data_IF_332731822194
#
_entry.id   IF_332731822194
#
_cell.length_a   1.000
_cell.length_b   1.000
_cell.length_c   1.000
_cell.angle_alpha   90.00
_cell.angle_beta   90.00
_cell.angle_gamma   90.00
#
_symmetry.space_group_name_H-M   'P 1'
#
loop_
_entity.id
_entity.type
_entity.pdbx_description
1 polymer ?
#
# COMPACT_ATOMS: atom_id res chain seq x y z
N UNK A 1 23.00 0.93 13.07
CA UNK A 1 24.17 -0.19 12.73
C UNK A 1 22.89 -1.62 12.72
N UNK A 2 23.42 -2.63 11.83
CA UNK A 2 22.53 -3.34 11.53
C UNK A 2 23.53 -5.30 11.94
N UNK A 3 23.08 -5.89 12.39
CA UNK A 3 24.12 -7.27 12.87
C UNK A 3 25.37 -6.45 13.45
N UNK A 4 25.63 -5.35 14.06
CA UNK A 4 26.67 -4.85 14.91
C UNK A 4 27.73 -3.89 13.83
N UNK A 5 27.26 -3.70 12.63
CA UNK A 5 27.64 -2.82 11.83
C UNK A 5 27.23 -1.38 11.85
N UNK A 6 27.79 -0.42 11.99
CA UNK A 6 27.55 0.69 11.52
C UNK A 6 27.33 1.66 10.16
N UNK A 7 26.42 1.81 9.91
CA UNK A 7 25.97 2.31 8.30
C UNK A 7 25.70 3.96 8.39
N UNK A 8 26.17 4.95 7.83
CA UNK A 8 25.80 5.86 7.69
C UNK A 8 24.04 6.58 7.18
N UNK A 9 23.28 6.70 7.63
CA UNK A 9 21.92 7.30 7.40
C UNK A 9 22.12 8.67 7.27
N UNK A 10 21.81 9.48 6.17
CA UNK A 10 22.14 11.12 5.52
C UNK A 10 20.58 11.43 5.67
N UNK A 11 20.20 12.68 6.32
CA UNK A 11 18.96 13.25 6.45
C UNK A 11 18.87 14.23 5.01
N UNK A 12 17.65 14.73 4.53
CA UNK A 12 17.69 15.14 3.51
C UNK A 12 18.26 16.84 4.58
N UNK A 13 18.61 17.73 4.03
CA UNK A 13 19.17 19.29 4.27
C UNK A 13 17.99 19.41 4.86
N UNK A 14 18.20 20.30 5.95
CA UNK A 14 17.18 20.87 7.20
C UNK A 14 16.91 20.02 7.96
N UNK A 15 16.81 18.55 7.65
CA UNK A 15 16.22 17.36 8.79
C UNK A 15 17.13 17.01 9.20
N UNK A 16 16.81 16.22 10.22
CA UNK A 16 17.64 15.66 11.88
C UNK A 16 16.78 14.49 11.65
N UNK A 17 17.47 13.86 11.81
CA UNK A 17 17.10 11.91 11.96
C UNK A 17 16.70 11.59 13.50
N UNK A 18 15.36 11.45 13.75
CA UNK A 18 14.74 10.91 15.05
C UNK A 18 15.30 9.31 15.01
N UNK A 19 15.63 9.17 16.35
CA UNK A 19 16.28 7.98 16.85
C UNK A 19 15.50 7.08 17.10
N UNK A 20 14.26 7.42 17.45
CA UNK A 20 13.01 6.81 18.01
C UNK A 20 11.89 6.65 17.08
N UNK A 21 12.07 7.24 16.11
CA UNK A 21 10.66 7.03 14.88
C UNK A 21 11.49 6.70 13.76
N UNK A 22 12.93 6.49 13.61
CA UNK A 22 13.16 6.10 12.67
C UNK A 22 13.29 6.78 10.78
N UNK A 23 12.92 8.03 10.95
CA UNK A 23 12.65 8.90 9.56
C UNK A 23 13.16 10.17 10.14
N UNK A 24 13.35 11.01 8.86
CA UNK A 24 14.01 12.56 8.67
C UNK A 24 13.28 13.29 9.04
N UNK A 25 12.83 14.40 10.10
CA UNK A 25 12.17 15.20 10.78
C UNK A 25 12.92 16.63 11.28
N UNK A 26 12.26 17.94 11.49
CA UNK A 26 12.86 18.94 11.95
C UNK A 26 13.73 18.67 12.90
N UNK A 27 14.81 19.49 12.78
CA UNK A 27 15.44 20.03 14.01
C UNK A 27 14.31 19.94 15.85
N UNK A 28 13.83 20.84 15.80
CA UNK A 28 12.72 20.84 16.47
C UNK A 28 11.63 19.50 17.24
N UNK A 29 12.09 18.66 16.76
CA UNK A 29 11.35 17.29 16.33
C UNK A 29 11.63 16.14 16.66
N UNK A 30 13.30 16.19 16.20
CA UNK A 30 13.86 15.05 16.09
C UNK A 30 14.83 14.69 17.43
N UNK A 31 14.25 13.61 18.18
CA UNK A 31 14.85 12.98 19.07
C UNK A 31 16.15 12.26 18.85
N UNK A 32 17.50 13.06 19.25
CA UNK A 32 18.38 12.57 19.25
C UNK A 32 18.83 11.42 20.13
N UNK A 33 19.88 10.27 19.75
CA UNK A 33 20.57 9.49 20.34
C UNK A 33 21.79 10.03 21.41
N UNK A 34 22.28 9.39 22.35
CA UNK A 34 22.28 8.02 22.45
C UNK A 34 20.74 7.47 23.35
N UNK A 35 20.02 6.88 22.64
CA UNK A 35 18.92 6.78 23.19
C UNK A 35 19.37 4.71 23.66
N UNK A 36 18.58 4.36 25.26
CA UNK A 36 18.90 3.61 25.68
C UNK A 36 18.39 2.45 25.25
N UNK A 37 19.18 1.54 24.40
CA UNK A 37 18.34 0.09 24.27
C UNK A 37 17.30 -0.57 24.86
N UNK A 38 16.33 -0.87 24.97
CA UNK A 38 15.56 -1.51 25.76
C UNK A 38 15.68 -3.02 25.94
N UNK A 39 16.94 -3.19 26.67
CA UNK A 39 17.02 -4.38 26.07
C UNK A 39 15.73 -5.73 25.98
N UNK A 40 16.21 -6.08 24.44
CA UNK A 40 15.11 -6.75 24.27
C UNK A 40 14.98 -8.09 25.10
N UNK A 41 13.64 -8.15 25.64
CA UNK A 41 13.29 -9.15 26.54
C UNK A 41 14.22 -10.43 25.55
N UNK A 42 14.81 -11.48 26.94
CA UNK A 42 15.49 -12.52 27.13
C UNK A 42 14.53 -13.13 26.33
N UNK A 43 13.83 -13.50 25.15
CA UNK A 43 13.09 -14.63 24.85
C UNK A 43 13.89 -15.65 24.32
N UNK A 44 13.48 -16.99 24.47
CA UNK A 44 13.86 -18.38 23.77
C UNK A 44 14.38 -17.58 22.62
N UNK A 45 15.47 -18.39 21.70
CA UNK A 45 15.59 -18.52 20.15
C UNK A 45 13.85 -18.77 19.63
N UNK A 46 13.68 -17.98 18.44
CA UNK A 46 12.33 -18.19 18.23
C UNK A 46 12.39 -19.60 17.42
N UNK A 47 11.99 -20.57 17.95
CA UNK A 47 11.82 -22.15 17.29
C UNK A 47 10.96 -22.03 15.85
N UNK A 48 10.69 -21.18 15.32
CA UNK A 48 9.87 -21.36 14.05
C UNK A 48 10.16 -19.81 13.51
N UNK A 49 11.61 -19.76 13.04
CA UNK A 49 11.69 -18.76 12.21
C UNK A 49 11.64 -18.47 10.88
N UNK A 50 11.65 -17.59 9.96
CA UNK A 50 11.18 -18.42 7.87
C UNK A 50 12.79 -18.82 8.03
N UNK A 51 12.52 -19.56 7.07
CA UNK A 51 14.16 -19.92 6.02
C UNK A 51 14.44 -18.92 5.41
N UNK A 52 16.16 -19.26 4.68
CA UNK A 52 16.24 -18.35 3.52
C UNK A 52 16.04 -19.06 2.88
N UNK A 53 15.32 -18.34 1.49
CA UNK A 53 14.74 -18.87 0.25
C UNK A 53 15.33 -19.63 -0.12
N UNK A 54 15.14 -20.75 -0.70
CA UNK A 54 15.36 -21.87 -1.26
C UNK A 54 14.54 -21.70 -2.67
N UNK A 55 15.06 -21.36 -3.65
CA UNK A 55 14.57 -20.98 -5.49
C UNK A 55 13.90 -22.66 -5.95
N UNK A 56 14.30 -23.68 -5.44
CA UNK A 56 13.92 -24.93 -6.15
C UNK A 56 12.66 -25.32 -5.49
N UNK A 57 12.60 -25.13 -3.79
CA UNK A 57 11.20 -25.25 -3.04
C UNK A 57 10.07 -24.19 -3.34
N UNK A 58 10.70 -22.87 -3.45
CA UNK A 58 9.88 -21.71 -3.83
C UNK A 58 9.27 -21.18 -5.49
N UNK A 59 8.25 -21.88 -6.14
CA UNK A 59 7.99 -21.85 -7.69
C UNK A 59 6.39 -21.07 -8.06
N UNK A 60 6.90 -19.92 -8.82
CA UNK A 60 5.65 -19.77 -9.39
C UNK A 60 4.54 -20.59 -9.88
N UNK A 61 2.91 -20.60 -9.44
CA UNK A 61 2.39 -19.40 -8.95
C UNK A 61 2.60 -18.98 -7.95
N UNK A 62 2.63 -20.17 -7.20
CA UNK A 62 2.31 -20.35 -5.34
C UNK A 62 3.40 -19.36 -4.36
N UNK A 63 4.79 -19.82 -4.76
CA UNK A 63 5.67 -18.64 -4.40
C UNK A 63 6.70 -18.17 -4.96
N UNK A 64 7.47 -17.00 -4.72
CA UNK A 64 8.42 -16.45 -5.60
C UNK A 64 9.00 -16.11 -3.85
N UNK A 65 10.32 -16.01 -4.10
CA UNK A 65 11.71 -15.60 -3.56
C UNK A 65 12.79 -15.75 -4.43
N UNK A 66 14.22 -14.90 -4.17
CA UNK A 66 15.40 -14.75 -4.17
C UNK A 66 16.07 -14.38 -3.05
N UNK A 67 17.12 -14.86 -3.16
CA UNK A 67 18.09 -14.96 -2.54
C UNK A 67 18.57 -13.18 -1.90
N UNK A 68 18.22 -12.07 -2.36
CA UNK A 68 18.37 -10.69 -2.62
C UNK A 68 17.36 -10.24 -2.67
N UNK A 69 16.11 -10.67 -3.22
CA UNK A 69 14.70 -9.74 -3.80
C UNK A 69 15.07 -9.30 -5.33
N UNK A 70 16.09 -9.00 -5.80
CA UNK A 70 16.37 -8.15 -6.96
C UNK A 70 15.65 -9.37 -8.26
N UNK A 71 15.61 -10.65 -8.14
CA UNK A 71 15.50 -11.52 -9.77
C UNK A 71 14.41 -10.89 -10.28
N UNK A 72 14.06 -11.26 -11.26
CA UNK A 72 12.89 -10.78 -12.05
C UNK A 72 11.73 -12.40 -12.06
N UNK A 73 10.84 -12.44 -11.91
CA UNK A 73 10.27 -13.32 -12.42
C UNK A 73 10.13 -14.42 -13.47
N UNK A 74 10.21 -15.46 -13.36
CA UNK A 74 10.32 -16.42 -14.73
C UNK A 74 11.51 -15.80 -15.39
N UNK A 75 12.33 -15.24 -14.59
CA UNK A 75 13.80 -15.46 -15.53
C UNK A 75 14.09 -14.51 -16.51
N UNK A 76 13.19 -13.77 -17.04
CA UNK A 76 12.83 -12.67 -18.16
C UNK A 76 14.47 -12.07 -18.38
N UNK A 77 14.68 -11.71 -19.23
CA UNK A 77 15.77 -10.31 -19.62
C UNK A 77 14.83 -9.20 -19.24
N UNK A 78 15.85 -8.14 -18.81
CA UNK A 78 14.85 -6.50 -18.55
C UNK A 78 14.15 -6.45 -19.60
N UNK A 79 14.79 -6.70 -21.09
CA UNK A 79 14.76 -5.85 -22.28
C UNK A 79 12.80 -6.35 -22.80
N UNK A 80 12.42 -7.35 -21.85
CA UNK A 80 11.99 -8.51 -22.62
C UNK A 80 10.63 -8.13 -21.43
N UNK A 81 11.18 -7.67 -20.01
CA UNK A 81 10.33 -7.50 -19.22
C UNK A 81 9.29 -6.01 -18.83
N UNK A 82 8.34 -6.03 -18.63
CA UNK A 82 7.27 -4.82 -19.27
C UNK A 82 7.77 -3.64 -17.65
N UNK A 83 8.11 -2.64 -18.15
CA UNK A 83 7.91 -2.00 -16.70
C UNK A 83 6.70 -1.60 -16.67
N UNK A 84 6.53 -2.39 -14.81
CA UNK A 84 5.07 -1.68 -13.92
C UNK A 84 5.06 -0.29 -13.63
N UNK A 85 4.03 0.25 -13.41
CA UNK A 85 4.09 1.43 -12.76
C UNK A 85 2.98 1.27 -11.96
N UNK A 86 3.00 1.25 -10.65
CA UNK A 86 1.64 0.84 -9.40
C UNK A 86 1.32 2.51 -8.73
N UNK A 87 0.11 3.85 -9.56
CA UNK A 87 0.15 4.42 -8.75
C UNK A 87 -0.95 3.99 -7.40
N UNK A 88 -0.72 4.47 -6.10
CA UNK A 88 -1.40 4.35 -4.89
C UNK A 88 -1.51 5.37 -4.30
N UNK A 89 -3.23 5.34 -3.69
CA UNK A 89 -3.58 6.46 -2.78
C UNK A 89 -4.06 5.90 -1.64
N UNK A 90 -3.39 6.30 -0.74
CA UNK A 90 -3.52 5.94 0.84
C UNK A 90 -4.69 7.33 1.93
N UNK A 91 -5.08 6.57 2.43
CA UNK A 91 -6.44 7.45 3.45
C UNK A 91 -7.56 7.50 3.18
N UNK A 92 -8.42 8.75 3.25
CA UNK A 92 -9.85 8.36 3.05
C UNK A 92 -10.10 9.19 1.92
N UNK A 93 -10.69 8.79 1.34
CA UNK A 93 -11.40 9.27 0.06
C UNK A 93 -12.66 10.41 0.27
N UNK A 94 -12.85 11.61 -0.40
CA UNK A 94 -13.66 12.21 -0.21
C UNK A 94 -14.05 13.49 -0.95
N UNK A 95 -14.88 14.55 -0.43
CA UNK A 95 -14.70 15.68 -1.55
C UNK A 95 -13.30 16.60 -1.90
N UNK A 96 -12.49 16.83 -0.95
CA UNK A 96 -11.38 17.65 -1.13
C UNK A 96 -10.35 16.73 -1.61
N UNK A 97 -10.36 15.40 -2.03
CA UNK A 97 -9.28 14.62 -3.17
C UNK A 97 -10.28 14.05 -3.99
N UNK A 98 -11.17 13.43 -4.38
CA UNK A 98 -11.60 12.64 -5.01
C UNK A 98 -11.88 13.24 -6.54
N UNK A 99 -12.54 14.55 -6.41
CA UNK A 99 -12.13 15.20 -8.30
C UNK A 99 -10.47 15.20 -8.57
N UNK A 100 -9.38 15.39 -7.67
CA UNK A 100 -7.97 15.64 -8.04
C UNK A 100 -7.40 14.22 -8.52
N UNK A 101 -7.80 13.29 -7.88
CA UNK A 101 -7.99 11.69 -8.62
C UNK A 101 -8.71 11.47 -9.77
N UNK A 102 -9.93 12.17 -9.81
CA UNK A 102 -10.59 11.79 -11.02
C UNK A 102 -9.86 12.47 -12.31
N UNK A 103 -8.92 13.67 -12.03
CA UNK A 103 -8.20 14.47 -13.05
C UNK A 103 -6.66 13.55 -13.38
N UNK A 104 -6.37 12.84 -12.97
CA UNK A 104 -5.29 11.65 -12.82
C UNK A 104 -5.88 10.54 -13.80
N UNK A 105 -7.05 9.61 -13.36
CA UNK A 105 -7.74 8.97 -14.34
C UNK A 105 -8.90 9.02 -15.22
N UNK A 106 -8.33 10.70 -15.95
CA UNK A 106 -9.34 11.14 -16.65
C UNK A 106 -9.39 10.29 -17.86
N UNK A 107 -9.00 8.94 -18.27
CA UNK A 107 -9.29 8.22 -19.36
C UNK A 107 -8.24 8.47 -20.85
N UNK A 108 -7.58 9.84 -20.57
CA UNK A 108 -7.07 10.13 -21.45
C UNK A 108 -5.32 9.46 -21.84
N UNK A 109 -4.68 8.98 -20.44
CA UNK A 109 -3.90 8.44 -20.22
C UNK A 109 -3.71 6.73 -20.73
N UNK A 110 -3.57 6.11 -21.74
CA UNK A 110 -3.74 4.88 -21.69
C UNK A 110 -2.59 3.53 -21.63
N UNK A 111 -3.12 2.35 -21.37
CA UNK A 111 -1.52 1.35 -21.41
C UNK A 111 -1.89 0.93 -23.12
N UNK A 112 -0.63 0.70 -23.21
CA UNK A 112 -0.36 -0.08 -24.61
C UNK A 112 -1.77 -0.35 -25.25
N UNK A 113 -2.20 -1.71 -24.59
CA UNK A 113 -3.24 -2.09 -25.18
C UNK A 113 -4.54 -1.56 -25.39
N UNK A 114 -4.54 -0.04 -24.87
CA UNK A 114 -5.77 0.55 -25.18
C UNK A 114 -6.59 0.77 -23.75
N UNK A 115 -6.06 0.11 -22.86
CA UNK A 115 -7.36 0.36 -21.71
C UNK A 115 -6.71 1.69 -20.73
N UNK A 116 -7.35 2.37 -20.14
CA UNK A 116 -7.29 3.50 -18.52
C UNK A 116 -6.39 3.00 -18.37
N UNK A 117 -5.37 4.09 -17.51
CA UNK A 117 -5.01 3.30 -16.09
C UNK A 117 -5.41 3.36 -15.22
N UNK A 118 -5.12 2.67 -14.44
CA UNK A 118 -5.94 2.25 -13.05
C UNK A 118 -4.79 2.36 -12.00
N UNK A 119 -5.49 3.15 -10.83
CA UNK A 119 -5.13 2.73 -9.02
C UNK A 119 -5.29 1.60 -8.40
N UNK A 120 -4.57 1.97 -7.03
CA UNK A 120 -4.92 1.50 -6.08
C UNK A 120 -5.19 2.03 -5.06
N UNK A 121 -6.21 1.93 -3.72
CA UNK A 121 -6.29 2.83 -2.91
C UNK A 121 -6.65 1.79 -1.80
N UNK A 122 -5.85 2.34 -0.52
CA UNK A 122 -5.57 2.18 0.45
C UNK A 122 -6.23 2.54 1.66
N UNK A 123 -7.64 2.49 1.80
CA UNK A 123 -8.46 3.08 2.33
C UNK A 123 -8.69 2.89 3.99
N UNK A 124 -8.76 4.46 4.55
CA UNK A 124 -9.10 4.73 5.88
C UNK A 124 -10.62 5.07 6.37
N UNK A 125 -11.15 4.72 7.18
CA UNK A 125 -12.71 4.69 7.41
C UNK A 125 -13.09 6.00 7.69
N UNK A 126 -12.23 6.89 9.00
CA UNK A 126 -12.39 7.90 8.83
C UNK A 126 -12.71 9.10 8.04
N UNK A 127 -14.08 9.85 7.83
CA UNK A 127 -13.80 10.75 6.99
C UNK A 127 -13.82 10.40 5.38
N UNK A 128 -13.96 9.01 5.17
CA UNK A 128 -14.06 8.28 4.18
C UNK A 128 -15.85 8.62 3.18
N UNK A 129 -16.10 8.85 1.93
CA UNK A 129 -17.08 9.05 1.24
C UNK A 129 -17.10 7.26 0.72
N UNK A 130 -17.87 6.89 1.11
CA UNK A 130 -18.15 5.83 0.38
C UNK A 130 -18.81 5.41 -1.06
N UNK A 131 -19.94 6.55 -1.28
CA UNK A 131 -20.38 6.55 -2.79
C UNK A 131 -19.24 6.85 -4.09
N UNK A 132 -18.58 7.87 -3.33
CA UNK A 132 -17.00 7.78 -3.77
C UNK A 132 -16.24 6.90 -4.29
N UNK A 133 -15.69 6.06 -2.91
CA UNK A 133 -15.03 5.17 -3.22
C UNK A 133 -15.63 3.90 -4.30
N UNK A 134 -17.12 3.91 -4.03
CA UNK A 134 -17.73 2.94 -4.93
C UNK A 134 -17.55 3.18 -6.32
N UNK A 135 -17.79 4.62 -6.83
CA UNK A 135 -17.41 5.41 -8.14
C UNK A 135 -16.28 4.71 -8.18
N UNK A 136 -14.96 4.63 -7.62
CA UNK A 136 -13.39 4.39 -8.16
C UNK A 136 -13.53 2.99 -8.42
N UNK A 137 -14.12 2.12 -7.41
CA UNK A 137 -14.34 0.51 -7.96
C UNK A 137 -15.25 0.79 -9.10
N UNK A 138 -15.60 0.92 -9.26
CA UNK A 138 -17.12 0.79 -10.91
C UNK A 138 -16.10 1.24 -11.52
N UNK A 139 -15.10 2.48 -11.97
CA UNK A 139 -14.33 2.76 -12.75
C UNK A 139 -13.05 1.65 -12.77
N UNK A 140 -12.85 0.55 -12.10
CA UNK A 140 -12.13 -0.38 -11.88
C UNK A 140 -10.66 -0.35 -11.34
N UNK A 141 -10.35 1.25 -10.76
CA UNK A 141 -9.57 0.99 -9.53
C UNK A 141 -10.07 -0.25 -8.83
N UNK A 142 -8.39 -0.40 -7.69
CA UNK A 142 -8.46 -1.50 -7.04
C UNK A 142 -8.84 -1.17 -5.48
N UNK A 143 -9.50 -1.56 -4.72
CA UNK A 143 -10.00 -1.05 -3.63
C UNK A 143 -9.24 -2.03 -2.17
N UNK A 144 -8.26 -1.58 -1.50
CA UNK A 144 -7.87 -2.05 -0.19
C UNK A 144 -7.83 -1.80 0.81
N UNK A 145 -7.64 -2.60 2.14
CA UNK A 145 -7.89 -1.73 3.24
C UNK A 145 -6.70 -0.98 4.00
N UNK A 146 -7.04 0.27 4.58
CA UNK A 146 -6.08 1.01 5.19
C UNK A 146 -5.66 0.81 6.69
N UNK A 147 -7.21 -0.14 7.24
CA UNK A 147 -7.48 0.35 8.67
C UNK A 147 -8.55 1.13 8.60
N UNK A 148 -9.43 0.73 10.06
CA UNK A 148 -10.26 1.36 10.67
C UNK A 148 -9.95 2.87 11.07
N UNK A 149 -8.78 3.02 12.08
CA UNK A 149 -8.87 3.84 12.74
C UNK A 149 -7.45 4.74 12.77
N UNK A 150 -6.83 3.98 11.82
CA UNK A 150 -5.30 4.61 11.66
C UNK A 150 -4.38 5.00 12.83
N UNK A 151 -4.63 4.33 13.85
CA UNK A 151 -3.95 4.31 15.16
C UNK A 151 -2.47 4.06 15.42
N UNK A 152 -1.89 5.02 16.04
CA UNK A 152 -0.47 4.97 16.16
C UNK A 152 -0.40 3.80 16.82
N UNK A 153 0.88 3.13 16.81
CA UNK A 153 1.12 1.40 17.66
C UNK A 153 0.32 0.62 16.82
N UNK A 154 -0.31 0.37 16.22
CA UNK A 154 -0.77 -1.00 15.61
C UNK A 154 0.19 -1.64 15.61
N UNK A 155 1.01 -1.50 15.37
CA UNK A 155 2.68 -2.29 15.27
C UNK A 155 2.72 -3.41 16.18
N UNK A 156 2.59 -2.92 17.40
CA UNK A 156 2.61 -3.71 18.84
C UNK A 156 1.93 -4.55 19.32
N UNK A 157 0.49 -4.28 18.49
CA UNK A 157 -1.16 -4.63 19.52
C UNK A 157 -1.54 -5.91 18.88
N UNK A 158 -2.08 -6.93 19.66
CA UNK A 158 -2.38 -8.37 18.97
C UNK A 158 -3.65 -8.55 18.30
N UNK A 159 -3.59 -10.25 18.28
CA UNK A 159 -4.09 -10.04 17.03
C UNK A 159 -5.87 -9.80 16.74
N UNK A 160 -6.17 -9.84 17.63
CA UNK A 160 -7.86 -9.02 17.69
C UNK A 160 -7.93 -7.57 17.40
N UNK A 161 -7.12 -6.50 17.56
CA UNK A 161 -6.77 -5.41 17.18
C UNK A 161 -6.54 -5.30 15.97
N UNK A 162 -5.35 -6.36 15.46
CA UNK A 162 -5.36 -6.40 14.08
C UNK A 162 -6.40 -7.04 13.10
N UNK A 163 -7.35 -7.76 13.52
CA UNK A 163 -8.34 -8.41 13.15
C UNK A 163 -9.37 -7.30 13.05
N UNK A 164 -9.80 -6.54 14.52
CA UNK A 164 -10.63 -5.07 13.99
C UNK A 164 -10.07 -4.13 13.05
N UNK A 165 -9.34 -3.82 12.99
CA UNK A 165 -8.68 -2.79 12.38
C UNK A 165 -8.75 -3.72 10.69
N UNK A 166 -7.95 -4.45 10.31
CA UNK A 166 -7.98 -4.82 8.99
C UNK A 166 -9.64 -5.28 7.99
N UNK A 167 -9.94 -6.35 8.91
CA UNK A 167 -11.07 -7.28 8.95
C UNK A 167 -12.61 -5.93 8.56
N UNK A 168 -12.79 -5.05 9.81
CA UNK A 168 -13.17 -4.05 10.23
C UNK A 168 -13.90 -3.64 9.06
N UNK A 169 -12.39 -2.43 8.67
CA UNK A 169 -12.10 -1.54 7.32
C UNK A 169 -13.06 -3.05 6.05
N UNK A 170 -12.44 -4.03 5.88
CA UNK A 170 -12.88 -4.97 4.86
C UNK A 170 -14.48 -5.02 4.48
N UNK A 171 -15.24 -5.44 5.93
CA UNK A 171 -16.29 -5.37 6.27
C UNK A 171 -17.34 -3.96 6.26
N UNK A 172 -16.28 -3.03 6.20
CA UNK A 172 -17.19 -1.49 6.08
C UNK A 172 -17.49 -1.43 4.44
N UNK A 173 -16.29 -1.43 3.76
CA UNK A 173 -16.43 -1.42 2.52
C UNK A 173 -17.36 -2.56 1.57
N UNK A 174 -17.12 -3.39 1.96
CA UNK A 174 -18.42 -4.19 1.70
C UNK A 174 -19.24 -3.68 1.58
N UNK A 175 -20.21 -3.15 3.08
CA UNK A 175 -21.40 -3.18 3.03
C UNK A 175 -21.64 -1.48 2.79
N UNK A 176 -20.54 -0.13 2.66
CA UNK A 176 -20.88 0.55 2.24
C UNK A 176 -20.48 1.30 1.03
N UNK A 177 -19.73 0.51 0.43
CA UNK A 177 -18.96 0.86 -0.69
C UNK A 177 -20.05 -0.03 -1.92
N UNK A 178 -20.35 -1.24 -1.48
CA UNK A 178 -20.57 -2.43 -2.33
C UNK A 178 -19.64 -3.01 -3.41
N UNK A 179 -18.59 -3.40 -2.64
CA UNK A 179 -17.23 -3.98 -3.10
C UNK A 179 -17.08 -4.84 -2.85
N UNK A 180 -16.91 -6.34 -3.78
CA UNK A 180 -17.41 -7.46 -2.90
C UNK A 180 -15.76 -7.94 -1.51
N UNK A 181 -16.02 -8.95 -0.76
CA UNK A 181 -14.99 -9.14 -0.26
C UNK A 181 -13.73 -9.90 -0.65
N UNK A 182 -14.55 -10.59 -1.95
CA UNK A 182 -13.51 -11.15 -2.90
C UNK A 182 -12.09 -10.23 -3.79
N UNK A 183 -13.12 -8.80 -3.64
CA UNK A 183 -12.13 -8.07 -4.43
C UNK A 183 -11.36 -6.84 -3.73
N UNK A 184 -11.60 -7.23 -2.09
CA UNK A 184 -10.58 -6.37 -1.46
C UNK A 184 -9.83 -6.93 -0.82
N UNK A 185 -8.58 -7.87 -1.84
CA UNK A 185 -7.66 -8.97 -1.32
C UNK A 185 -6.51 -8.17 -0.89
N UNK A 186 -6.06 -6.53 -1.00
CA UNK A 186 -4.82 -5.76 0.14
C UNK A 186 -5.24 -5.68 1.22
N UNK A 187 -3.43 -5.36 1.31
CA UNK A 187 -3.63 -4.29 2.98
C UNK A 187 -2.46 -3.75 2.71
N UNK A 188 -2.76 -2.29 4.03
CA UNK A 188 -1.69 -1.58 4.20
C UNK A 188 -1.62 -1.45 5.13
N UNK A 189 -0.69 -1.65 6.45
CA UNK A 189 -0.45 -0.96 7.69
C UNK A 189 -0.40 0.57 7.90
N UNK A 190 -0.86 1.12 8.92
CA UNK A 190 -0.38 2.78 9.07
C UNK A 190 0.80 3.26 8.82
N UNK A 191 0.70 4.41 8.68
CA UNK A 191 2.42 4.68 8.63
C UNK A 191 3.60 4.15 8.38
N UNK A 192 3.61 2.72 7.50
CA UNK A 192 4.41 1.52 7.11
C UNK A 192 5.35 1.16 8.25
N UNK A 193 4.53 0.72 9.19
CA UNK A 193 4.72 -0.03 10.19
C UNK A 193 3.95 -1.57 10.61
N UNK A 194 4.58 -2.15 10.01
CA UNK A 194 4.20 -3.82 9.79
C UNK A 194 3.61 -4.46 11.22
N UNK A 195 2.57 -5.25 11.32
CA UNK A 195 2.61 -5.45 12.87
C UNK A 195 3.08 -7.13 13.08
N UNK A 196 4.63 -7.00 12.75
CA UNK A 196 5.42 -8.26 13.23
C UNK A 196 4.85 -9.35 12.69
N UNK A 197 4.77 -10.57 13.82
CA UNK A 197 3.98 -11.97 13.25
C UNK A 197 2.53 -11.14 13.34
N UNK A 198 1.74 -10.49 13.88
CA UNK A 198 0.25 -10.75 13.83
C UNK A 198 -0.16 -9.59 12.80
N UNK A 199 0.05 -8.74 12.33
CA UNK A 199 -0.48 -8.43 11.22
C UNK A 199 -0.31 -9.64 9.96
N UNK A 200 0.08 -10.60 9.66
CA UNK A 200 0.32 -11.63 8.86
C UNK A 200 -0.27 -12.56 9.06
N UNK A 201 -0.45 -13.22 10.16
CA UNK A 201 -0.98 -14.16 10.54
C UNK A 201 -2.94 -13.54 10.37
N UNK A 202 -2.92 -12.38 11.10
CA UNK A 202 -4.95 -11.66 10.34
C UNK A 202 -5.13 -12.12 9.15
N UNK A 203 -3.68 -11.87 8.20
CA UNK A 203 -4.24 -11.35 6.66
C UNK A 203 -4.24 -12.90 5.96
N UNK A 204 -3.39 -13.80 6.72
CA UNK A 204 -3.33 -14.98 6.35
C UNK A 204 -4.54 -15.70 6.87
N UNK A 205 -5.15 -15.84 7.59
CA UNK A 205 -6.45 -16.42 8.21
C UNK A 205 -7.10 -15.43 7.77
N UNK A 206 -7.83 -14.94 7.12
CA UNK A 206 -8.66 -13.75 6.52
C UNK A 206 -8.64 -13.77 4.56
N UNK A 207 -7.52 -14.48 4.15
CA UNK A 207 -7.31 -14.54 2.68
C UNK A 207 -7.18 -13.67 2.32
N UNK A 208 -6.48 -12.65 2.51
CA UNK A 208 -5.75 -11.70 1.86
C UNK A 208 -4.73 -12.26 1.14
N UNK A 209 -4.67 -11.71 -0.45
CA UNK A 209 -3.65 -12.01 -1.41
C UNK A 209 -2.59 -11.13 -0.74
N UNK A 210 -2.30 -10.16 -0.42
CA UNK A 210 -0.84 -9.64 -0.09
C UNK A 210 -1.37 -8.21 1.03
N UNK A 211 -0.04 -8.47 1.45
CA UNK A 211 0.33 -6.74 2.16
C UNK A 211 1.45 -5.83 1.74
N UNK A 212 1.22 -4.82 1.42
CA UNK A 212 2.16 -3.72 1.02
C UNK A 212 2.51 -2.61 1.92
N UNK A 213 3.29 -3.00 3.10
CA UNK A 213 3.83 -2.30 4.60
C UNK A 213 5.07 -2.68 4.73
N UNK A 214 6.51 -3.16 4.19
CA UNK A 214 7.29 -3.42 4.71
C UNK A 214 7.87 -2.54 3.30
N UNK A 215 9.23 -1.32 4.40
CA UNK A 215 9.89 -0.82 3.80
C UNK A 215 11.11 -1.45 3.35
N UNK A 216 11.55 -1.22 2.17
CA UNK A 216 13.20 -1.35 1.66
C UNK A 216 13.74 -0.01 1.97
N UNK A 217 15.07 -0.41 2.51
CA UNK A 217 15.92 0.89 2.05
C UNK A 217 16.14 1.58 0.45
N UNK A 218 17.11 2.88 0.81
CA UNK A 218 17.17 3.39 -1.08
C UNK A 218 18.06 2.18 -1.21
N UNK A 219 17.85 0.88 -2.18
CA UNK A 219 19.04 0.33 -2.99
C UNK A 219 19.13 0.59 -4.47
N UNK A 220 19.86 0.78 -4.76
CA UNK A 220 20.13 0.71 -6.71
C UNK A 220 19.66 -0.10 -7.19
N UNK A 221 19.28 -1.31 -6.80
CA UNK A 221 18.63 -2.62 -7.58
C UNK A 221 17.37 -2.56 -6.23
N UNK A 222 15.82 -2.34 -7.34
CA UNK A 222 15.22 -2.13 -6.61
C UNK A 222 14.76 -3.94 -6.27
N UNK A 223 13.76 -3.99 -5.16
CA UNK A 223 13.13 -5.38 -4.44
C UNK A 223 11.88 -5.46 -5.44
N UNK A 224 11.95 -6.80 -5.84
CA UNK A 224 10.34 -7.16 -6.30
C UNK A 224 10.21 -8.08 -5.51
N UNK A 225 8.03 -7.85 -5.46
CA UNK A 225 7.47 -8.68 -5.15
C UNK A 225 7.73 -10.11 -4.56
N UNK A 226 7.51 -10.38 -3.59
CA UNK A 226 7.68 -11.85 -3.38
C UNK A 226 6.74 -12.34 -1.76
N UNK A 227 6.85 -13.90 -2.01
CA UNK A 227 5.61 -14.31 -0.97
C UNK A 227 6.58 -14.55 0.40
N UNK A 228 5.67 -14.66 1.37
CA UNK A 228 6.44 -14.68 2.92
C UNK A 228 6.53 -16.47 3.11
N UNK A 229 6.51 -16.91 2.68
CA UNK A 229 6.83 -18.47 2.69
C UNK A 229 8.16 -18.36 3.11
N UNK A 230 9.55 -17.56 2.77
CA UNK A 230 10.38 -17.57 3.17
C UNK A 230 10.92 -16.32 4.16
N UNK A 231 12.04 -16.22 4.74
CA UNK A 231 12.55 -15.12 5.23
C UNK A 231 12.52 -13.63 4.41
N UNK A 232 12.24 -12.76 4.60
CA UNK A 232 12.50 -11.33 4.08
C UNK A 232 14.04 -11.37 3.75
N UNK A 233 14.39 -10.83 2.37
CA UNK A 233 15.88 -10.39 1.71
C UNK A 233 16.18 -9.71 1.48
N UNK A 234 15.90 -8.42 2.23
CA UNK A 234 16.07 -7.31 3.13
C UNK A 234 15.91 -6.73 4.33
N UNK A 235 16.54 -5.63 4.38
CA UNK A 235 16.09 -4.93 5.89
C UNK A 235 14.92 -4.53 5.93
N UNK A 236 15.15 -4.55 7.32
CA UNK A 236 13.41 -3.95 7.63
C UNK A 236 13.76 -2.59 8.30
N UNK A 237 13.25 -1.58 7.64
CA UNK A 237 13.92 -0.27 8.06
C UNK A 237 13.04 -0.34 9.10
N UNK A 238 11.38 -0.34 9.15
CA UNK A 238 10.86 -0.44 10.85
C UNK A 238 10.77 -1.11 11.71
N UNK A 239 12.22 -2.08 11.69
CA UNK A 239 12.01 -3.13 12.84
C UNK A 239 10.99 -3.90 13.15
N UNK A 240 9.83 -4.25 12.62
CA UNK A 240 8.51 -4.29 12.74
C UNK A 240 8.26 -5.62 11.71
N UNK A 241 9.04 -6.10 10.60
CA UNK A 241 8.03 -7.20 9.92
C UNK A 241 8.23 -8.13 10.52
N UNK A 242 7.76 -9.15 9.79
CA UNK A 242 7.34 -10.64 10.27
C UNK A 242 8.86 -11.63 10.51
N UNK A 243 8.66 -12.19 10.94
CA UNK A 243 10.22 -12.67 11.33
C UNK A 243 9.79 -14.81 10.95
N UNK A 244 8.24 -15.05 10.61
CA UNK A 244 7.95 -16.50 10.60
C UNK A 244 7.14 -16.32 9.05
N UNK A 245 6.96 -17.69 8.93
CA UNK A 245 6.52 -17.99 7.76
C UNK A 245 4.81 -17.40 7.55
N UNK A 246 4.72 -16.82 6.49
CA UNK A 246 3.14 -16.80 6.24
C UNK A 246 2.74 -16.97 4.80
N UNK A 247 3.03 -18.75 4.13
CA UNK A 247 2.59 -19.61 2.93
C UNK A 247 1.61 -18.97 1.83
N UNK A 248 2.38 -18.31 0.95
CA UNK A 248 1.03 -18.02 -0.37
C UNK A 248 0.58 -16.56 -0.19
N UNK A 249 0.85 -15.83 1.52
CA UNK A 249 0.56 -14.25 1.53
C UNK A 249 1.70 -13.42 0.91
N UNK A 250 1.67 -12.44 -0.09
CA UNK A 250 2.84 -11.51 -0.66
C UNK A 250 3.11 -10.67 -0.13
N UNK A 251 3.90 -9.99 -0.25
CA UNK A 251 4.43 -8.69 0.45
C UNK A 251 4.94 -8.23 -0.76
N UNK A 252 3.91 -6.99 -1.19
CA UNK A 252 4.39 -5.50 -2.07
C UNK A 252 5.36 -4.48 -1.78
N UNK A 253 6.78 -4.83 -1.93
CA UNK A 253 7.44 -3.90 -0.82
C UNK A 253 7.84 -2.39 -1.03
N UNK A 254 7.97 -1.86 -0.40
CA UNK A 254 7.95 -0.50 -0.54
C UNK A 254 9.38 0.27 -1.01
N UNK A 255 9.96 -0.03 -1.86
CA UNK A 255 10.77 0.77 -2.65
C UNK A 255 11.53 2.01 -2.63
N UNK A 256 12.14 2.36 -1.66
CA UNK A 256 12.65 3.55 -1.18
C UNK A 256 12.93 4.90 -2.41
N UNK A 257 12.38 5.74 -2.49
CA UNK A 257 12.70 7.00 -3.70
C UNK A 257 13.40 7.70 -3.21
N UNK A 258 14.70 7.93 -4.44
CA UNK A 258 15.52 8.23 -4.49
C UNK A 258 16.25 8.84 -5.84
N UNK A 259 16.97 9.79 -5.81
CA UNK A 259 17.73 10.23 -6.50
C UNK A 259 19.41 10.28 -6.44
N UNK A 260 20.25 10.01 -7.47
CA UNK A 260 22.06 10.02 -7.00
C UNK A 260 22.70 11.04 -6.26
N UNK A 261 21.74 12.46 -6.63
CA UNK A 261 22.15 13.74 -6.24
C UNK A 261 21.70 14.32 -4.73
N UNK A 262 20.81 12.77 -4.30
CA UNK A 262 20.47 12.75 -3.03
C UNK A 262 19.56 14.10 -2.69
N UNK A 263 18.99 15.08 -3.87
CA UNK A 263 18.40 16.16 -3.93
C UNK A 263 16.87 15.37 -3.61
N UNK A 264 16.18 15.81 -2.36
CA UNK A 264 14.56 15.75 -2.26
C UNK A 264 14.95 14.48 -1.16
N UNK A 265 16.01 13.22 -1.08
CA UNK A 265 15.90 12.70 0.33
C UNK A 265 15.31 11.38 0.08
N UNK A 266 15.58 9.80 1.01
CA UNK A 266 14.89 9.33 0.92
C UNK A 266 13.35 8.78 1.39
N UNK A 267 12.79 8.31 0.36
CA UNK A 267 11.09 8.83 0.26
C UNK A 267 10.60 7.34 0.55
N UNK A 268 9.63 6.78 1.34
CA UNK A 268 8.99 5.99 1.14
C UNK A 268 7.79 6.44 0.37
N UNK A 269 6.99 7.44 0.80
CA UNK A 269 5.91 8.24 0.44
C UNK A 269 6.57 9.11 -0.41
N UNK A 270 5.87 9.52 -1.73
CA UNK A 270 6.18 10.63 -2.74
C UNK A 270 6.15 12.52 -1.93
N UNK A 271 4.95 12.04 -1.86
CA UNK A 271 4.96 13.89 -0.42
C UNK A 271 5.78 13.90 0.96
N UNK A 272 6.64 12.79 0.93
CA UNK A 272 7.53 13.16 1.78
C UNK A 272 9.09 13.10 1.50
N UNK A 273 8.93 13.69 0.10
CA UNK A 273 10.43 13.54 -0.68
C UNK A 273 10.46 14.91 -0.76
N UNK A 274 11.39 15.90 -0.57
CA UNK A 274 11.33 17.28 -0.31
C UNK A 274 11.58 18.22 -1.73
N UNK A 275 10.23 18.05 -2.47
CA UNK A 275 10.10 18.41 -3.50
C UNK A 275 8.94 20.05 -3.65
N UNK A 276 8.86 20.45 -2.35
CA UNK A 276 8.02 21.25 -2.08
C UNK A 276 8.13 22.50 -2.93
N UNK A 277 9.50 22.81 -2.91
CA UNK A 277 10.04 24.01 -3.55
C UNK A 277 10.35 24.06 -5.28
N UNK A 278 10.12 22.83 -5.80
CA UNK A 278 10.03 22.26 -6.90
C UNK A 278 9.16 23.07 -8.02
N UNK A 279 9.05 23.90 -9.44
CA UNK A 279 8.53 23.41 -10.09
C UNK A 279 8.25 22.01 -10.63
N UNK A 280 7.17 22.04 -11.76
CA UNK A 280 6.58 21.49 -12.18
C UNK A 280 7.61 20.49 -13.72
N UNK A 281 8.31 20.96 -13.55
CA UNK A 281 9.60 20.79 -15.05
C UNK A 281 10.57 19.76 -14.04
N UNK A 282 11.41 20.34 -12.75
CA UNK A 282 12.02 19.69 -12.15
C UNK A 282 11.39 18.73 -11.10
N UNK A 283 9.95 18.65 -10.93
CA UNK A 283 9.12 17.30 -10.19
C UNK A 283 9.27 16.32 -11.73
N UNK A 284 9.08 16.43 -12.73
CA UNK A 284 9.11 15.48 -13.83
C UNK A 284 10.33 14.89 -13.81
N UNK A 285 11.37 15.95 -14.08
CA UNK A 285 13.17 15.27 -13.96
C UNK A 285 13.46 14.69 -12.79
N UNK A 286 12.74 14.91 -11.36
CA UNK A 286 13.34 14.07 -10.51
C UNK A 286 12.48 12.30 -10.92
N UNK A 287 11.10 12.85 -11.33
CA UNK A 287 10.60 11.45 -11.59
C UNK A 287 11.01 10.65 -12.32
N UNK A 288 11.41 11.03 -13.64
CA UNK A 288 12.49 10.25 -14.83
C UNK A 288 13.39 9.84 -14.12
N UNK A 289 14.66 10.28 -13.47
CA UNK A 289 15.50 9.49 -12.58
C UNK A 289 15.16 8.72 -11.55
N UNK A 290 14.33 8.79 -10.80
CA UNK A 290 13.89 7.85 -9.81
C UNK A 290 13.66 6.67 -10.16
N UNK A 291 12.74 7.01 -11.66
CA UNK A 291 11.84 5.88 -12.53
C UNK A 291 13.32 5.12 -13.13
N UNK A 292 14.40 5.50 -13.76
CA UNK A 292 15.28 4.86 -14.35
C UNK A 292 16.07 4.09 -13.68
N UNK A 293 16.05 4.30 -12.81
CA UNK A 293 16.39 3.67 -11.57
C UNK A 293 16.02 1.88 -11.66
N UNK A 294 14.47 2.07 -11.89
CA UNK A 294 13.86 0.74 -12.27
C UNK A 294 13.95 0.38 -13.55
N UNK A 295 14.04 0.75 -14.43
CA UNK A 295 13.51 0.79 -16.15
C UNK A 295 14.98 0.20 -16.37
N UNK A 296 16.12 0.82 -16.08
CA UNK A 296 17.06 0.41 -16.98
C UNK A 296 17.79 -0.79 -16.25
N UNK A 297 17.86 -1.32 -14.73
CA UNK A 297 17.61 -2.11 -13.74
C UNK A 297 17.44 -3.63 -13.97
N UNK A 298 16.35 -3.99 -13.24
CA UNK A 298 15.59 -5.04 -12.93
C UNK A 298 14.42 -4.96 -13.33
N UNK A 299 13.57 -4.03 -13.76
CA UNK A 299 12.12 -3.82 -13.88
C UNK A 299 11.05 -4.06 -13.41
N UNK A 300 11.65 -4.00 -11.38
CA UNK A 300 10.73 -4.56 -10.29
C UNK A 300 9.75 -2.92 -10.63
N UNK A 301 8.46 -3.60 -9.99
CA UNK A 301 7.55 -2.39 -10.41
C UNK A 301 7.67 -1.25 -9.56
N UNK A 302 7.73 -0.36 -10.49
CA UNK A 302 7.59 1.25 -9.87
C UNK A 302 6.54 1.85 -9.18
N UNK A 303 6.34 1.39 -7.74
CA UNK A 303 5.17 1.81 -6.85
C UNK A 303 5.67 3.38 -6.80
N UNK A 304 4.27 4.44 -7.12
CA UNK A 304 4.41 5.73 -6.07
C UNK A 304 3.21 5.88 -5.60
N UNK A 305 3.64 5.82 -3.96
CA UNK A 305 2.75 5.85 -3.23
C UNK A 305 2.24 7.19 -2.87
N UNK A 306 0.81 7.84 -2.75
CA UNK A 306 0.33 8.91 -2.59
C UNK A 306 -0.21 9.43 -1.47
N UNK A 307 -0.44 10.02 -0.38
CA UNK A 307 -1.41 10.74 0.27
C UNK A 307 -1.80 12.01 -0.57
N UNK A 308 -3.00 12.56 0.08
CA UNK A 308 -3.63 13.61 -0.12
C UNK A 308 -2.76 15.10 -0.78
N UNK A 309 -1.81 14.85 0.22
CA UNK A 309 -0.99 16.30 0.76
C UNK A 309 -0.28 16.71 -0.80
N UNK A 310 0.22 15.69 -1.51
CA UNK A 310 0.82 15.31 -2.98
C UNK A 310 -0.17 16.34 -3.43
N UNK A 311 -1.49 16.39 -3.75
CA UNK A 311 -2.44 16.89 -4.91
C UNK A 311 -2.78 18.39 -4.21
N UNK A 312 -2.75 18.57 -3.18
CA UNK A 312 -2.34 19.92 -2.46
C UNK A 312 -1.60 21.42 -3.29
N UNK A 313 -0.53 20.68 -3.23
CA UNK A 313 0.86 21.61 -4.34
C UNK A 313 0.27 21.40 -5.74
N UNK A 314 0.02 22.64 -6.26
CA UNK A 314 -0.16 22.47 -7.64
C UNK A 314 0.74 22.34 -8.30
N UNK A 315 2.37 21.97 -8.40
CA UNK A 315 3.88 22.26 -9.73
C UNK A 315 4.19 20.15 -8.84
N UNK A 316 3.63 19.45 -7.56
CA UNK A 316 3.57 18.35 -7.38
C UNK A 316 2.30 17.59 -8.34
N UNK A 317 1.43 18.44 -8.36
CA UNK A 317 0.04 17.54 -9.43
C UNK A 317 0.35 17.30 -11.27
N UNK A 318 1.22 18.95 -10.79
CA UNK A 318 1.45 19.35 -12.41
C UNK A 318 2.35 18.10 -13.37
N UNK A 319 3.54 17.93 -11.72
CA UNK A 319 5.03 17.37 -12.37
C UNK A 319 4.28 15.79 -12.46
N UNK A 320 3.48 15.32 -12.01
CA UNK A 320 3.12 14.02 -11.76
C UNK A 320 1.97 14.04 -13.04
N UNK A 321 1.12 15.18 -14.15
CA UNK A 321 0.99 14.73 -14.67
C UNK A 321 1.64 14.75 -16.01
N UNK A 322 2.71 15.64 -15.80
CA UNK A 322 3.85 15.26 -16.97
C UNK A 322 4.58 14.19 -17.10
N UNK A 323 5.29 13.54 -16.29
CA UNK A 323 5.65 12.21 -15.96
C UNK A 323 4.62 10.97 -16.58
N UNK A 324 3.43 11.60 -15.93
CA UNK A 324 2.82 10.20 -16.92
C UNK A 324 2.23 10.18 -18.08
N UNK A 325 2.21 11.54 -18.52
CA UNK A 325 2.13 11.70 -20.15
C UNK A 325 3.29 11.02 -20.85
N UNK A 326 4.51 11.29 -20.08
CA UNK A 326 6.15 11.16 -20.80
C UNK A 326 5.99 9.51 -20.92
N UNK A 327 5.39 9.15 -19.54
CA UNK A 327 5.98 7.70 -19.62
C UNK A 327 5.45 6.66 -20.20
N UNK A 328 4.00 6.98 -20.67
CA UNK A 328 2.79 6.43 -21.46
C UNK A 328 3.30 6.83 -22.92
N UNK A 329 4.51 7.61 -23.06
CA UNK A 329 5.08 6.60 -24.51
C UNK A 329 6.12 6.10 -25.27
N UNK A 330 6.18 5.51 -23.69
CA UNK A 330 7.58 4.29 -23.63
C UNK A 330 6.19 3.12 -23.98
N UNK A 331 6.84 2.53 -24.69
CA UNK A 331 6.27 0.74 -25.21
C UNK A 331 5.66 0.04 -24.62
N UNK A 332 6.46 -0.23 -23.75
CA UNK A 332 7.09 -1.32 -22.79
C UNK A 332 6.43 -0.63 -21.22
N UNK A 333 6.10 0.50 -20.71
CA UNK A 333 5.40 0.58 -19.69
C UNK A 333 3.85 0.91 -19.80
N UNK A 334 3.70 -0.30 -18.26
CA UNK A 334 2.08 -0.41 -18.29
C UNK A 334 1.80 0.03 -16.09
N UNK A 335 0.85 0.89 -16.30
CA UNK A 335 0.16 1.71 -15.49
C UNK A 335 -0.99 0.07 -14.52
N UNK A 336 -0.64 -0.58 -13.74
CA UNK A 336 -1.24 -1.37 -13.38
C UNK A 336 -1.72 -0.72 -12.09
N UNK A 337 -2.79 -1.98 -11.45
CA UNK A 337 -3.02 -1.81 -9.98
C UNK A 337 -1.99 -3.20 -9.49
N UNK A 338 -2.23 -3.26 -8.16
CA UNK A 338 -0.78 -4.14 -7.25
C UNK A 338 -2.04 -5.50 -7.55
N UNK A 339 -2.84 -5.96 -7.49
CA UNK A 339 -3.35 -6.94 -7.93
C UNK A 339 -3.13 -7.74 -9.36
N UNK A 340 -3.37 -6.81 -10.31
CA UNK A 340 -2.95 -6.40 -11.88
C UNK A 340 -1.56 -6.81 -11.78
N UNK A 341 -0.34 -6.23 -11.08
CA UNK A 341 1.10 -6.48 -11.54
C UNK A 341 1.62 -7.65 -10.81
N UNK A 342 0.49 -8.17 -9.70
CA UNK A 342 0.87 -9.25 -8.67
C UNK A 342 0.20 -10.75 -9.95
N UNK A 343 -0.53 -10.26 -10.02
CA UNK A 343 -0.97 -11.45 -11.48
C UNK A 343 0.00 -11.84 -12.36
N UNK A 344 0.53 -10.76 -13.16
CA UNK A 344 1.75 -10.67 -14.07
C UNK A 344 3.19 -11.57 -13.41
N UNK A 345 2.89 -11.77 -12.07
CA UNK A 345 4.96 -11.71 -11.53
C UNK A 345 4.18 -13.32 -11.26
N UNK A 346 2.91 -13.85 -11.01
CA UNK A 346 2.47 -15.20 -10.87
C UNK A 346 2.36 -16.19 -12.27
N UNK A 347 2.41 -15.60 -13.59
CA UNK A 347 2.63 -15.92 -14.43
C UNK A 347 3.08 -14.92 -15.60
N UNK A 348 3.97 -15.02 -15.44
CA UNK A 348 4.97 -13.53 -16.24
C UNK A 348 5.09 -13.86 -17.49
N UNK A 349 4.73 -12.76 -18.49
CA UNK A 349 4.61 -12.61 -19.94
C UNK A 349 5.73 -11.90 -20.46
N UNK A 350 6.25 -11.94 -21.58
CA UNK A 350 7.22 -10.91 -22.18
C UNK A 350 6.60 -9.67 -22.61
N UNK A 351 6.94 -8.61 -22.53
CA UNK A 351 6.16 -7.07 -23.15
C UNK A 351 5.46 -7.80 -24.77
N UNK A 352 5.97 -8.44 -25.25
CA UNK A 352 5.32 -8.68 -26.89
C UNK A 352 3.99 -9.59 -27.02
N UNK A 353 3.57 -10.31 -25.50
CA UNK A 353 2.28 -10.51 -25.21
C UNK A 353 1.66 -10.05 -24.87
N UNK A 354 1.88 -8.67 -23.84
CA UNK A 354 0.94 -8.38 -23.26
C UNK A 354 -0.28 -7.80 -23.77
N UNK A 355 -0.44 -7.04 -24.90
CA UNK A 355 -1.29 -6.81 -25.72
C UNK A 355 -2.52 -7.13 -25.51
N UNK A 356 -2.51 -8.36 -25.64
CA UNK A 356 -3.73 -9.52 -25.41
C UNK A 356 -4.02 -10.35 -24.02
N UNK A 357 -3.08 -10.01 -23.04
CA UNK A 357 -2.62 -10.69 -21.74
C UNK A 357 -4.22 -10.25 -20.73
N UNK A 358 -4.97 -11.56 -20.72
CA UNK A 358 -5.99 -11.71 -20.36
C UNK A 358 -6.39 -10.68 -18.91
N UNK A 359 -5.28 -10.62 -17.96
CA UNK A 359 -5.43 -9.85 -16.60
C UNK A 359 -5.30 -9.05 -16.88
N UNK A 360 -4.89 -8.20 -17.55
CA UNK A 360 -5.05 -6.72 -17.68
C UNK A 360 -6.00 -5.96 -18.77
N UNK A 361 -6.55 -7.21 -19.33
CA UNK A 361 -7.99 -6.20 -20.32
C UNK A 361 -9.19 -5.58 -19.07
N UNK A 362 -9.31 -4.49 -20.06
CA UNK A 362 -10.30 -3.58 -19.18
C UNK A 362 -11.75 -4.23 -20.10
N UNK A 363 -12.20 -4.67 -20.53
CA UNK A 363 -13.38 -4.94 -21.17
C UNK A 363 -14.14 -5.72 -20.30
N UNK A 364 -13.89 -6.58 -19.28
CA UNK A 364 -14.56 -7.14 -17.97
C UNK A 364 -15.90 -6.35 -17.73
N UNK A 365 -16.89 -7.34 -17.32
CA UNK A 365 -17.99 -6.47 -16.59
C UNK A 365 -18.33 -6.38 -15.72
N UNK A 366 -16.94 -7.47 -14.70
CA UNK A 366 -17.41 -7.43 -13.69
C UNK A 366 -16.65 -6.86 -12.17
N UNK A 367 -17.17 -5.05 -12.29
CA UNK A 367 -16.76 -4.13 -11.58
C UNK A 367 -18.11 -3.94 -10.90
N UNK A 368 -17.78 -3.83 -9.32
CA UNK A 368 -18.83 -2.96 -8.57
C UNK A 368 -20.14 -2.35 -9.43
N UNK A 369 -21.30 -2.46 -9.61
CA UNK A 369 -22.24 -1.82 -10.04
C UNK A 369 -22.24 0.10 -9.63
N UNK A 370 -22.44 0.84 -10.78
CA UNK A 370 -22.41 2.25 -10.47
C UNK A 370 -22.99 3.09 -9.38
N UNK A 371 -22.37 4.12 -8.77
CA UNK A 371 -22.86 4.79 -7.35
C UNK A 371 -24.17 5.37 -7.58
N UNK A 372 -25.38 5.09 -6.53
CA UNK A 372 -26.18 5.70 -6.77
C UNK A 372 -26.56 7.43 -7.22
N UNK A 373 -27.39 7.86 -7.86
CA UNK A 373 -27.14 9.52 -8.61
C UNK A 373 -27.19 10.25 -7.72
N UNK A 374 -28.00 9.65 -5.71
CA UNK A 374 -28.11 10.51 -4.79
C UNK A 374 -27.45 9.59 -3.45
N UNK A 375 -26.47 9.86 -3.32
CA UNK A 375 -26.27 8.99 -2.09
C UNK A 375 -26.58 9.58 -0.27
N UNK A 376 -26.88 9.16 0.36
CA UNK A 376 -27.19 8.75 1.82
C UNK A 376 -26.19 10.10 2.59
N UNK A 377 -26.84 10.90 3.49
CA UNK A 377 -25.99 11.91 3.95
C UNK A 377 -26.39 11.25 5.68
N UNK A 378 -25.44 10.77 6.03
CA UNK A 378 -25.74 10.14 7.17
C UNK A 378 -25.11 11.08 8.66
N UNK A 379 -25.96 11.80 9.39
CA UNK A 379 -25.31 11.68 10.54
C UNK A 379 -25.57 10.93 11.41
N UNK A 380 -24.12 10.39 11.91
CA UNK A 380 -23.80 9.61 12.93
C UNK A 380 -23.60 9.90 14.30
N UNK A 381 -23.96 9.28 15.12
CA UNK A 381 -23.36 9.15 16.67
C UNK A 381 -22.38 8.78 16.64
N UNK A 382 -20.84 9.15 17.33
CA UNK A 382 -19.76 8.65 17.35
C UNK A 382 -19.16 9.24 18.50
N UNK A 383 -18.69 8.19 19.61
CA UNK A 383 -17.74 8.11 20.91
C UNK A 383 -16.64 8.00 21.20
N UNK A 384 -15.56 8.44 20.47
CA UNK A 384 -14.17 8.03 20.40
C UNK A 384 -13.84 7.62 22.02
N UNK A 385 -12.96 6.48 22.07
CA UNK A 385 -12.67 5.91 23.90
C UNK A 385 -12.07 6.10 24.29
N UNK A 386 -11.17 7.20 23.71
CA UNK A 386 -10.34 8.05 24.80
C UNK A 386 -10.93 9.74 25.12
N UNK A 387 -12.68 9.74 25.08
CA UNK A 387 -13.46 10.72 24.98
C UNK A 387 -14.40 10.52 25.80
N UNK A 388 -15.04 11.37 26.81
CA UNK A 388 -16.12 11.33 26.93
C UNK A 388 -17.30 12.24 26.41
N UNK A 389 -17.21 12.33 25.62
CA UNK A 389 -18.20 13.50 24.58
C UNK A 389 -18.55 12.71 23.40
N UNK A 390 -19.75 12.92 22.97
CA UNK A 390 -20.49 12.08 22.06
C UNK A 390 -20.48 13.11 20.45
N UNK A 391 -19.67 12.74 19.69
CA UNK A 391 -19.72 13.81 18.25
C UNK A 391 -20.32 13.30 17.04
N UNK A 392 -20.48 13.94 15.97
CA UNK A 392 -21.12 13.19 15.12
C UNK A 392 -20.38 13.71 13.96
N UNK A 393 -20.70 12.33 13.34
CA UNK A 393 -19.25 12.12 11.96
C UNK A 393 -20.77 11.96 10.87
N UNK A 394 -20.24 12.67 9.83
CA UNK A 394 -20.86 12.34 8.81
C UNK A 394 -20.48 11.94 7.84
N UNK A 395 -21.34 10.70 7.39
CA UNK A 395 -20.91 9.58 6.30
C UNK A 395 -21.58 9.48 5.20
N UNK A 396 -21.03 9.96 4.24
CA UNK A 396 -21.93 9.34 2.35
C UNK A 396 -21.78 8.06 1.92
N UNK A 397 -22.49 7.50 1.43
CA UNK A 397 -23.22 6.17 1.07
C UNK A 397 -24.22 5.99 0.08
N UNK A 398 -24.07 4.85 -0.93
CA UNK A 398 -24.98 4.18 -1.36
C UNK A 398 -26.26 3.58 -0.79
N UNK A 399 -25.94 2.91 0.74
CA UNK A 399 -26.60 2.13 1.37
C UNK A 399 -27.20 2.68 2.13
N UNK A 400 -27.92 2.28 2.94
CA UNK A 400 -29.25 2.58 3.95
C UNK A 400 -28.21 3.52 5.04
N UNK A 401 -28.40 4.37 6.09
CA UNK A 401 -27.98 5.10 6.66
C UNK A 401 -27.75 4.05 8.02
N UNK A 402 -26.62 3.57 8.96
CA UNK A 402 -26.51 2.87 9.57
C UNK A 402 -27.19 3.76 11.00
N UNK A 403 -27.28 2.96 12.40
CA UNK A 403 -27.79 3.58 13.56
C UNK A 403 -26.77 4.15 13.99
N UNK A 404 -25.51 4.15 14.22
CA UNK A 404 -24.67 4.59 14.54
C UNK A 404 -23.16 4.91 13.99
N UNK A 405 -22.56 5.22 14.09
CA UNK A 405 -20.82 5.28 12.89
C UNK A 405 -20.25 4.24 13.07
N UNK A 406 -19.80 3.67 12.37
CA UNK A 406 -19.23 2.03 11.92
C UNK A 406 -17.70 2.19 12.48
N UNK A 407 -17.38 1.08 13.48
CA UNK A 407 -16.18 1.36 14.35
C UNK A 407 -15.41 -0.22 14.53
N UNK A 408 -14.26 0.56 15.27
CA UNK A 408 -13.76 -0.80 16.15
C UNK A 408 -14.93 -1.79 16.76
N UNK A 409 -15.22 -2.94 16.13
CA UNK A 409 -16.44 -3.98 17.10
C UNK A 409 -17.97 -3.92 16.66
N UNK A 410 -17.85 -2.65 16.10
CA UNK A 410 -19.35 -2.55 15.25
C UNK A 410 -19.34 -1.95 13.60
N UNK A 411 -18.67 -2.26 12.77
CA UNK A 411 -18.16 -2.33 11.30
C UNK A 411 -19.86 -2.53 10.87
N UNK A 412 -20.61 -2.87 11.30
CA UNK A 412 -22.24 -2.88 10.35
C UNK A 412 -22.77 -1.06 10.89
N UNK A 413 -22.15 -0.05 12.45
CA UNK A 413 -22.90 0.53 12.56
C UNK A 413 -24.19 0.65 13.21
N UNK A 414 -24.37 -0.74 14.19
CA UNK A 414 -25.96 -1.23 14.26
C UNK A 414 -25.99 -0.72 15.41
N UNK A 415 -24.75 -0.11 16.46
CA UNK A 415 -25.19 0.44 17.93
C UNK A 415 -25.02 -0.45 18.67
N UNK A 416 -24.80 -1.40 18.82
CA UNK A 416 -24.57 -2.76 19.65
C UNK A 416 -22.63 -2.93 19.76
N UNK A 417 -22.46 -2.84 21.05
CA UNK A 417 -21.06 -2.81 21.17
C UNK A 417 -20.42 -4.12 21.14
N UNK A 418 -19.37 -4.49 20.34
CA UNK A 418 -18.37 -5.53 19.96
C UNK A 418 -19.50 -7.09 19.45
N UNK A 419 -20.16 -6.33 18.73
CA UNK A 419 -21.05 -7.44 18.11
C UNK A 419 -20.20 -7.85 16.83
N UNK A 420 -19.09 -7.44 16.39
CA UNK A 420 -18.73 -8.11 15.37
C UNK A 420 -17.50 -8.97 16.14
N UNK A 421 -17.96 -10.11 15.70
CA UNK A 421 -17.02 -11.40 16.08
C UNK A 421 -16.77 -11.96 14.32
N UNK A 422 -15.16 -11.70 14.29
CA UNK A 422 -14.76 -11.98 13.12
C UNK A 422 -14.33 -13.07 12.88
N UNK A 423 -14.48 -14.66 12.62
CA UNK A 423 -14.15 -16.11 12.54
C UNK A 423 -13.19 -16.05 10.72
N UNK A 424 -11.87 -16.43 11.61
CA UNK A 424 -10.78 -17.02 10.21
C UNK A 424 -11.11 -17.77 9.53
N UNK A 425 -11.52 -17.90 8.47
CA UNK A 425 -11.64 -18.42 7.06
C UNK A 425 -11.43 -20.05 7.42
N UNK A 426 -10.44 -19.98 7.56
CA UNK A 426 -9.63 -21.64 7.98
C UNK A 426 -10.66 -22.33 8.65
N UNK A 427 -11.12 -21.69 9.76
CA UNK A 427 -12.04 -21.51 10.86
C UNK A 427 -13.84 -22.06 10.30
N UNK A 428 -13.85 -21.53 9.21
CA UNK A 428 -15.16 -21.51 8.51
C UNK A 428 -15.91 -22.98 7.66
N UNK A 429 -14.93 -23.78 7.25
CA UNK A 429 -14.75 -24.76 6.48
C UNK A 429 -14.73 -26.28 7.20
N UNK A 430 -15.06 -26.32 8.72
CA UNK A 430 -15.26 -27.18 9.67
C UNK A 430 -16.41 -27.52 9.59
#
# INVERSE_FOLDING_TARGET
CVDGYPYLNRCPSGLYFDDISKYCTFKAEARCGPIATTPAPITEAPLDLAEKCDPAECQLPYCFCSKDGTLIPGGLDPEDTPQMIMLTFDGAVNLNNFELYKKVFNGKIKNPNGCAIRGTFFLSHEYSNYAQVQALAHDGHEIATGTVSQQQGLQDKGYEEWAGEMIGMREILGKFANVSRSEIVGARAPFLKPGRNTQFKVLEDFGYIYDSSVGVPPLPIPVWPYTLDYKIAHECKSGTCPTKSFPGLWEVPFNAHYVETYEGGHCPYLDQCVLHNHDSDEVLEWLQEDFSRYYEQNRAPYMMPFHTNWFQIKELERGLHKFLQWASKLKDVWFVTVTQGLTWITDPKSVKALNNYEAWRCDRKDFPAAPCNLPNKCALSFKPADTNFTDTRYMETCSDCPNQYPWLGDSGGTGIPGKDNYIPDNLKRK
#
